data_IF_433658363332
#
_entry.id   IF_433658363332
#
_cell.length_a   1.000
_cell.length_b   1.000
_cell.length_c   1.000
_cell.angle_alpha   90.00
_cell.angle_beta   90.00
_cell.angle_gamma   90.00
#
_symmetry.space_group_name_H-M   'P 1'
#
loop_
_entity.id
_entity.type
_entity.pdbx_description
1 polymer ?
#
# COMPACT_ATOMS: atom_id res chain seq x y z
N UNK A 1 8.22 -3.36 -1.07
CA UNK A 1 7.30 -3.54 0.37
C UNK A 1 6.51 -4.73 0.30
N UNK A 2 5.87 -5.38 0.80
CA UNK A 2 5.27 -6.66 1.20
C UNK A 2 4.10 -6.70 1.69
N UNK A 3 3.42 -7.45 1.48
CA UNK A 3 1.57 -7.03 1.92
C UNK A 3 1.55 -8.48 2.63
N UNK A 4 1.12 -9.31 3.39
CA UNK A 4 0.77 -10.44 3.67
C UNK A 4 -0.49 -10.57 3.61
N UNK A 5 -1.30 -12.21 3.34
CA UNK A 5 -2.99 -12.73 3.20
C UNK A 5 -2.79 -13.09 4.53
N UNK A 6 -4.07 -12.98 5.26
CA UNK A 6 -4.94 -13.36 6.49
C UNK A 6 -5.05 -14.77 5.90
N UNK A 7 -4.55 -15.63 6.79
CA UNK A 7 -5.36 -17.35 6.42
C UNK A 7 -7.04 -17.28 6.11
N UNK A 8 -7.36 -17.70 5.41
CA UNK A 8 -8.73 -18.43 5.08
C UNK A 8 -9.41 -17.37 4.20
N UNK A 9 -8.77 -16.07 4.05
CA UNK A 9 -9.42 -15.28 2.95
C UNK A 9 -8.71 -15.63 1.82
N UNK A 10 -9.76 -14.97 0.30
CA UNK A 10 -9.41 -14.72 -0.91
C UNK A 10 -8.15 -13.99 -1.53
N UNK A 11 -7.45 -14.57 -2.29
CA UNK A 11 -6.21 -13.59 -2.28
C UNK A 11 -6.47 -13.40 -4.21
N UNK A 12 -7.41 -13.54 -4.37
CA UNK A 12 -7.88 -12.60 -5.90
C UNK A 12 -7.81 -11.25 -5.90
N UNK A 13 -8.26 -10.59 -5.01
CA UNK A 13 -8.52 -9.10 -4.72
C UNK A 13 -8.13 -8.67 -3.92
N UNK A 14 -6.76 -7.30 -4.86
CA UNK A 14 -6.63 -6.04 -3.70
C UNK A 14 -7.78 -5.13 -2.74
N UNK A 15 -7.18 -4.95 -1.58
CA UNK A 15 -8.39 -4.04 -0.85
C UNK A 15 -8.85 -4.57 -0.09
N UNK A 16 -8.79 -5.93 0.50
CA UNK A 16 -9.96 -6.26 1.70
C UNK A 16 -9.09 -6.73 2.76
N UNK A 17 -9.71 -6.59 4.07
CA UNK A 17 -9.50 -6.79 5.23
C UNK A 17 -8.51 -8.00 5.32
N UNK A 18 -8.04 -8.82 4.78
CA UNK A 18 -7.31 -10.01 4.78
C UNK A 18 -5.56 -9.22 4.73
N UNK A 19 -5.46 -8.87 3.73
CA UNK A 19 -4.30 -7.92 3.37
C UNK A 19 -4.04 -6.98 4.49
N UNK A 20 -2.81 -7.14 4.75
CA UNK A 20 -2.08 -6.76 6.13
C UNK A 20 -0.10 -6.24 5.51
N UNK A 21 -0.06 -5.51 6.04
CA UNK A 21 1.68 -5.06 5.94
C UNK A 21 2.31 -5.01 7.45
N UNK A 22 2.97 -5.69 7.87
CA UNK A 22 3.45 -5.35 9.25
C UNK A 22 4.28 -3.53 9.22
N UNK A 23 4.20 -3.41 10.22
CA UNK A 23 5.14 -2.63 11.01
C UNK A 23 6.45 -2.58 10.50
N UNK A 24 7.28 -3.60 11.09
CA UNK A 24 8.79 -3.94 10.41
C UNK A 24 8.92 -3.40 9.30
N UNK A 25 7.72 -4.49 8.06
CA UNK A 25 8.00 -4.08 6.71
C UNK A 25 8.14 -2.73 6.34
N UNK A 26 6.98 -1.99 7.08
CA UNK A 26 6.55 -0.70 6.90
C UNK A 26 8.45 0.30 6.68
N UNK A 27 8.65 -0.16 8.34
CA UNK A 27 10.26 0.92 8.74
C UNK A 27 10.91 0.54 8.14
N UNK A 28 11.57 -1.32 7.55
CA UNK A 28 12.35 -1.46 6.87
C UNK A 28 12.13 -0.67 5.05
N UNK A 29 11.38 -0.49 5.13
CA UNK A 29 10.94 -0.08 3.69
C UNK A 29 11.51 1.48 3.59
N UNK A 30 10.96 1.93 4.62
CA UNK A 30 10.92 3.64 5.15
C UNK A 30 12.74 3.62 5.04
N UNK A 31 13.77 2.66 6.04
CA UNK A 31 15.27 2.90 5.46
C UNK A 31 15.97 3.14 4.11
N UNK A 32 15.07 1.68 3.37
CA UNK A 32 15.62 1.61 2.38
C UNK A 32 15.32 3.11 1.09
N UNK A 33 14.12 3.43 1.43
CA UNK A 33 13.64 4.84 0.67
C UNK A 33 14.62 5.42 0.67
N UNK A 34 14.79 5.67 2.21
CA UNK A 34 15.66 6.99 2.47
C UNK A 34 16.43 7.39 1.53
N UNK A 35 17.36 5.98 1.95
CA UNK A 35 19.23 5.53 1.52
C UNK A 35 19.15 5.74 -0.12
N UNK A 36 17.78 5.09 -1.02
CA UNK A 36 18.10 4.89 -1.97
C UNK A 36 17.64 7.15 -2.73
N UNK A 37 16.78 7.48 -2.24
CA UNK A 37 16.30 8.90 -2.31
C UNK A 37 17.87 9.57 -2.31
N UNK A 38 18.62 9.24 -1.17
CA UNK A 38 19.99 9.98 -1.13
C UNK A 38 20.83 9.41 -2.01
N UNK A 39 20.91 8.31 -1.92
CA UNK A 39 21.76 7.88 -3.21
C UNK A 39 21.62 8.59 -4.70
N UNK A 40 20.46 9.03 -5.37
CA UNK A 40 20.20 9.03 -5.95
C UNK A 40 19.59 10.52 -6.30
N UNK A 41 19.56 11.33 -5.39
CA UNK A 41 18.84 12.20 -5.16
C UNK A 41 17.25 12.76 -6.20
N UNK A 42 16.54 11.87 -5.48
CA UNK A 42 15.33 11.58 -5.56
C UNK A 42 14.51 12.70 -4.75
N UNK A 43 13.88 13.58 -4.93
CA UNK A 43 12.83 14.24 -4.03
C UNK A 43 11.74 13.59 -3.86
N UNK A 44 11.09 13.89 -2.34
CA UNK A 44 9.92 13.10 -1.83
C UNK A 44 8.62 12.71 -2.34
N UNK A 45 8.82 14.37 -3.17
CA UNK A 45 7.57 13.95 -4.32
C UNK A 45 7.54 13.30 -5.69
N UNK A 46 8.76 12.84 -5.71
CA UNK A 46 9.07 11.67 -6.89
C UNK A 46 8.76 10.05 -6.46
N UNK A 47 8.52 9.84 -5.04
CA UNK A 47 8.28 8.57 -4.56
C UNK A 47 6.94 8.65 -4.51
N UNK A 48 6.59 7.23 -5.45
CA UNK A 48 5.34 6.74 -5.57
C UNK A 48 4.89 5.30 -5.62
N UNK A 49 3.66 5.72 -5.34
CA UNK A 49 2.74 4.28 -5.84
C UNK A 49 2.69 3.68 -7.12
N UNK A 50 2.65 2.56 -7.20
CA UNK A 50 2.36 1.76 -8.46
C UNK A 50 1.03 2.12 -8.64
N UNK A 51 0.07 2.68 -7.95
CA UNK A 51 -1.63 3.20 -7.95
C UNK A 51 -1.01 4.46 -8.76
N UNK A 52 0.18 5.45 -8.24
CA UNK A 52 -0.08 6.65 -9.17
C UNK A 52 0.61 6.70 -10.68
N UNK A 53 1.52 5.78 -10.89
CA UNK A 53 1.72 5.30 -12.04
C UNK A 53 1.04 4.79 -13.13
N UNK A 54 0.17 3.93 -12.76
CA UNK A 54 -0.49 3.08 -13.61
C UNK A 54 -1.91 2.71 -13.57
N UNK A 55 -1.99 3.19 -11.96
CA UNK A 55 -3.54 2.78 -11.86
C UNK A 55 -3.86 1.80 -11.15
N UNK A 56 -2.96 0.62 -11.13
CA UNK A 56 -3.11 -0.79 -10.42
C UNK A 56 -3.22 -0.54 -8.65
N UNK A 57 -4.02 -1.29 -8.43
CA UNK A 57 -4.36 -0.98 -6.57
C UNK A 57 -3.02 -1.66 -5.83
N UNK A 58 -1.85 -1.05 -5.61
CA UNK A 58 -1.28 -1.48 -5.28
C UNK A 58 0.23 -0.42 -4.64
N UNK A 59 0.05 -0.76 -3.57
CA UNK A 59 -0.01 -1.62 -2.83
C UNK A 59 -1.59 -1.87 -2.32
N UNK A 60 -2.05 -3.25 -2.30
CA UNK A 60 -3.44 -4.04 -2.28
C UNK A 60 -3.83 -3.81 -1.27
N UNK A 61 -3.92 -2.98 0.01
CA UNK A 61 -4.09 -2.82 1.54
C UNK A 61 -4.97 -1.72 1.88
N UNK A 62 -5.70 -1.74 2.78
CA UNK A 62 -6.39 -0.52 2.94
C UNK A 62 -5.55 0.69 3.38
N UNK A 63 -5.87 1.70 3.20
CA UNK A 63 -5.02 2.78 3.82
C UNK A 63 -4.00 2.91 2.82
N UNK A 64 -4.23 2.65 1.68
CA UNK A 64 -2.76 2.26 0.82
C UNK A 64 -3.06 3.05 -0.90
N UNK A 65 -4.43 3.38 -1.00
CA UNK A 65 -5.27 3.74 -2.36
C UNK A 65 -6.61 3.72 -2.51
N UNK A 66 -6.66 4.55 -3.45
CA UNK A 66 -8.09 4.96 -3.34
C UNK A 66 -8.96 4.68 -4.47
N UNK A 67 -8.81 3.05 -4.58
CA UNK A 67 -9.58 2.47 -5.04
C UNK A 67 -10.82 2.04 -4.61
N UNK A 68 -11.50 0.72 -5.19
CA UNK A 68 -12.69 0.04 -4.52
C UNK A 68 -12.26 -0.84 -3.31
N UNK A 69 -12.75 -0.88 -2.12
CA UNK A 69 -12.51 -2.44 -1.29
C UNK A 69 -13.64 -2.96 -1.64
N UNK A 70 -12.90 -4.68 -1.75
CA UNK A 70 -13.33 -6.37 -2.26
C UNK A 70 -13.99 -6.45 -0.55
N UNK A 71 -14.93 -7.59 -1.09
CA UNK A 71 -15.00 -8.45 0.04
C UNK A 71 -13.73 -9.18 0.10
N UNK A 72 -13.71 -10.04 1.76
CA UNK A 72 -12.53 -10.58 1.65
C UNK A 72 -12.59 -12.12 1.13
N UNK A 73 -14.25 -12.35 1.63
CA UNK A 73 -14.69 -13.96 1.05
C UNK A 73 -15.26 -13.93 -0.54
N UNK A 74 -15.65 -13.12 -0.94
CA UNK A 74 -16.66 -13.47 -2.58
C UNK A 74 -15.82 -12.63 -2.77
N UNK A 75 -15.14 -12.08 -2.90
CA UNK A 75 -13.95 -11.32 -3.79
C UNK A 75 -14.97 -9.94 -5.06
N UNK A 76 -15.79 -9.71 -4.58
CA UNK A 76 -17.25 -8.84 -4.77
C UNK A 76 -16.78 -6.91 -4.15
N UNK A 77 -16.93 -6.59 -5.26
CA UNK A 77 -17.15 -4.98 -4.74
C UNK A 77 -17.94 -4.63 -3.50
N UNK A 78 -17.38 -4.21 -2.76
CA UNK A 78 -18.31 -3.65 -1.36
C UNK A 78 -19.23 -2.32 -1.67
N UNK A 79 -18.97 -2.07 -2.82
CA UNK A 79 -19.03 -0.61 -3.12
C UNK A 79 -18.77 0.73 -2.43
N UNK A 80 -17.76 0.17 -1.40
CA UNK A 80 -16.61 1.63 -0.53
C UNK A 80 -15.57 1.97 -0.87
N UNK A 81 -15.08 2.98 -1.02
CA UNK A 81 -13.62 3.40 -1.48
C UNK A 81 -12.58 3.10 -0.04
N UNK A 82 -11.55 2.62 -0.67
CA UNK A 82 -10.09 2.79 0.39
C UNK A 82 -10.26 4.27 0.20
N UNK A 83 -9.07 4.62 1.13
CA UNK A 83 -8.31 5.68 0.93
C UNK A 83 -6.33 5.61 1.55
N UNK A 84 -6.34 6.56 1.43
CA UNK A 84 -4.62 6.62 1.78
C UNK A 84 -3.72 7.10 2.59
N UNK A 85 -4.42 7.20 3.31
CA UNK A 85 -4.10 7.68 5.25
C UNK A 85 -3.05 6.83 5.35
N UNK A 86 -2.55 5.90 5.36
CA UNK A 86 -1.38 4.99 5.24
C UNK A 86 -0.33 5.62 4.56
N UNK A 87 -1.05 5.63 3.48
CA UNK A 87 0.41 6.06 2.46
C UNK A 87 0.70 7.31 2.73
N UNK A 88 0.07 8.58 3.00
CA UNK A 88 0.85 9.64 3.18
C UNK A 88 1.55 9.55 4.93
N UNK A 89 1.01 8.56 5.64
CA UNK A 89 1.81 8.65 6.67
C UNK A 89 3.09 7.81 6.57
N UNK A 90 3.09 6.92 5.65
CA UNK A 90 4.68 6.78 5.31
C UNK A 90 5.71 7.63 4.88
N UNK A 91 4.90 8.33 3.79
CA UNK A 91 5.63 9.84 2.99
C UNK A 91 6.39 10.71 4.18
N UNK A 92 5.32 10.60 5.19
CA UNK A 92 5.92 11.75 6.54
C UNK A 92 7.09 11.16 7.01
N UNK A 93 7.21 9.35 7.20
CA UNK A 93 8.36 9.34 7.36
C UNK A 93 9.89 9.22 6.64
N UNK A 94 9.48 9.45 5.55
CA UNK A 94 10.30 9.87 3.98
C UNK A 94 11.35 11.25 4.71
N UNK A 95 10.71 12.30 5.33
CA UNK A 95 11.25 13.62 5.62
C UNK A 95 12.08 13.58 6.20
#
# INVERSE_FOLDING_TARGET
MCSTLKKGTSAAMPNHTGWTISEKVINNTVALTKYLMAQYNVPIDRVVRHYDASGKYCPGVLGWNNGVIYDETTGKSTGKKNNSNEWLKFKEKLK
#
